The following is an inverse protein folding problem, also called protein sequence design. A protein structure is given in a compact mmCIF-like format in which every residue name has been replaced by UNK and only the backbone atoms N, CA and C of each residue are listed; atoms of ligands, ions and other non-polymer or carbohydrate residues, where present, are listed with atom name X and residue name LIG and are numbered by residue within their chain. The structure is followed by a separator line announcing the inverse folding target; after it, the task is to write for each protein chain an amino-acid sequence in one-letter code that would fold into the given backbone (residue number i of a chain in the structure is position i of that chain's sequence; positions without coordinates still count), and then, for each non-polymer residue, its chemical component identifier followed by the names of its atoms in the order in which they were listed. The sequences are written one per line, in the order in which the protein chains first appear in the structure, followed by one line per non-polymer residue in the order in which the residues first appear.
data_IF_354022178758
#
_entry.id   IF_354022178758
#
_cell.length_a   1.000
_cell.length_b   1.000
_cell.length_c   1.000
_cell.angle_alpha   90.00
_cell.angle_beta   90.00
_cell.angle_gamma   90.00
#
_symmetry.space_group_name_H-M   'P 1'
#
loop_
_entity.id
_entity.type
_entity.pdbx_description
1 polymer ?
#
# COMPACT_ATOMS: atom_id res chain seq x y z
N UNK A 1 8.89 5.79 34.29
CA UNK A 1 8.37 5.89 33.29
C UNK A 1 7.46 4.78 32.80
N UNK A 2 6.08 5.36 32.64
CA UNK A 2 4.55 4.75 32.79
C UNK A 2 4.97 3.76 31.53
N UNK A 3 3.99 2.30 31.64
CA UNK A 3 4.55 1.61 30.17
C UNK A 3 3.01 2.65 29.26
N UNK A 4 2.92 2.52 28.16
CA UNK A 4 1.60 3.29 27.74
C UNK A 4 1.26 2.22 27.57
N UNK A 5 -0.27 2.05 27.64
CA UNK A 5 -1.25 1.09 27.46
C UNK A 5 -1.46 0.37 25.88
N UNK A 6 -0.73 -0.77 26.01
CA UNK A 6 -1.18 -0.89 24.36
C UNK A 6 -2.92 -1.67 24.10
N UNK A 7 -2.64 -1.25 22.73
CA UNK A 7 -4.03 -1.04 22.23
C UNK A 7 -4.51 -2.37 21.81
N UNK A 8 -5.40 -3.03 22.33
CA UNK A 8 -5.69 -4.10 21.76
C UNK A 8 -6.67 -4.61 20.72
N UNK A 9 -6.42 -5.65 19.67
CA UNK A 9 -7.21 -5.64 18.63
C UNK A 9 -8.46 -5.77 18.60
N UNK A 10 -9.31 -4.88 18.26
CA UNK A 10 -11.10 -4.60 18.22
C UNK A 10 -11.72 -5.28 17.45
N UNK A 11 -12.62 -6.09 16.95
CA UNK A 11 -13.64 -6.80 16.14
C UNK A 11 -13.67 -5.62 15.34
N UNK A 12 -13.63 -4.33 15.76
CA UNK A 12 -14.05 -3.34 14.66
C UNK A 12 -12.13 -3.21 13.76
N UNK A 13 -11.80 -3.63 14.02
CA UNK A 13 -10.44 -3.39 13.13
C UNK A 13 -10.18 -4.34 12.48
N UNK A 14 -10.78 -6.03 12.41
CA UNK A 14 -10.93 -6.95 11.82
C UNK A 14 -11.73 -7.25 10.85
N UNK A 15 -13.24 -6.16 10.80
CA UNK A 15 -14.06 -5.84 10.42
C UNK A 15 -12.82 -4.94 9.25
N UNK A 16 -12.73 -4.03 9.12
CA UNK A 16 -11.81 -3.03 8.37
C UNK A 16 -10.76 -4.00 7.67
N UNK A 17 -9.87 -4.91 8.13
CA UNK A 17 -9.49 -6.06 7.59
C UNK A 17 -10.21 -6.88 6.67
N UNK A 18 -11.02 -7.11 7.28
CA UNK A 18 -11.89 -8.25 6.32
C UNK A 18 -12.36 -7.30 4.83
N UNK A 19 -13.24 -6.16 5.58
CA UNK A 19 -13.65 -5.27 4.45
C UNK A 19 -12.65 -5.15 3.43
N UNK A 20 -11.04 -4.91 4.21
CA UNK A 20 -10.52 -4.46 2.87
C UNK A 20 -9.70 -5.36 1.45
N UNK A 21 -9.26 -7.05 2.58
CA UNK A 21 -9.32 -7.98 1.92
C UNK A 21 -10.08 -8.36 1.14
N UNK A 22 -11.73 -8.16 1.10
CA UNK A 22 -12.79 -8.31 0.07
C UNK A 22 -12.70 -7.29 -1.13
N UNK A 23 -12.33 -5.99 -1.10
CA UNK A 23 -11.92 -4.97 -1.85
C UNK A 23 -10.62 -5.59 -2.72
N UNK A 24 -10.14 -5.59 -2.01
CA UNK A 24 -8.64 -6.73 -3.01
C UNK A 24 -8.91 -7.76 -3.57
N UNK A 25 -9.74 -8.42 -3.16
CA UNK A 25 -10.06 -10.04 -3.70
C UNK A 25 -11.04 -9.33 -4.97
N UNK A 26 -11.96 -9.03 -4.94
CA UNK A 26 -12.81 -8.27 -5.81
C UNK A 26 -12.08 -7.79 -7.19
N UNK A 27 -11.18 -6.62 -6.84
CA UNK A 27 -10.19 -6.34 -8.21
C UNK A 27 -9.14 -7.23 -8.55
N UNK A 28 -8.38 -8.25 -7.84
CA UNK A 28 -7.60 -8.80 -8.27
C UNK A 28 -8.07 -9.76 -9.14
N UNK A 29 -9.74 -10.50 -8.62
CA UNK A 29 -10.78 -11.20 -9.28
C UNK A 29 -10.94 -10.71 -10.80
N UNK A 30 -11.12 -9.28 -11.01
CA UNK A 30 -11.53 -8.15 -12.11
C UNK A 30 -10.32 -8.30 -12.86
N UNK A 31 -9.23 -8.60 -12.36
CA UNK A 31 -7.34 -8.37 -13.29
C UNK A 31 -7.75 -10.31 -13.72
N UNK A 32 -7.92 -11.21 -13.01
CA UNK A 32 -7.63 -12.20 -13.57
C UNK A 32 -8.56 -12.76 -14.84
N UNK A 33 -10.16 -12.20 -14.91
CA UNK A 33 -10.67 -12.54 -15.67
C UNK A 33 -9.83 -12.10 -17.20
N UNK A 34 -9.78 -10.83 -17.03
CA UNK A 34 -9.44 -10.07 -18.34
C UNK A 34 -7.64 -11.04 -18.85
N UNK A 35 -7.14 -11.01 -17.95
CA UNK A 35 -5.28 -11.62 -18.00
C UNK A 35 -5.88 -13.32 -18.46
N UNK A 36 -6.95 -13.82 -18.30
CA UNK A 36 -7.05 -15.26 -18.62
C UNK A 36 -7.27 -15.28 -20.23
N UNK A 37 -7.98 -13.98 -20.68
CA UNK A 37 -8.62 -13.58 -21.94
C UNK A 37 -7.18 -13.54 -23.13
N UNK A 38 -6.14 -13.32 -22.67
CA UNK A 38 -4.66 -12.63 -23.20
C UNK A 38 -3.67 -14.15 -23.14
N UNK A 39 -3.82 -14.82 -22.53
CA UNK A 39 -3.00 -15.75 -22.53
C UNK A 39 -2.30 -16.46 -21.31
N UNK A 40 -2.42 -17.72 -21.31
CA UNK A 40 -2.30 -18.55 -19.61
C UNK A 40 -0.54 -18.12 -19.24
N UNK A 41 0.24 -17.98 -19.44
CA UNK A 41 1.62 -17.52 -19.48
C UNK A 41 1.50 -16.38 -18.64
N UNK A 42 1.02 -14.77 -19.21
CA UNK A 42 1.02 -14.26 -18.67
C UNK A 42 -0.06 -13.81 -17.62
N UNK A 43 -0.82 -14.42 -17.06
CA UNK A 43 -1.70 -14.72 -16.22
C UNK A 43 -1.42 -15.86 -14.82
N UNK A 44 -0.28 -16.37 -15.33
CA UNK A 44 0.49 -16.92 -13.98
C UNK A 44 1.43 -16.00 -13.33
N UNK A 45 2.09 -15.18 -13.87
CA UNK A 45 2.89 -14.27 -13.26
C UNK A 45 2.27 -12.70 -13.23
N UNK A 46 1.46 -12.27 -13.61
CA UNK A 46 1.37 -10.82 -13.24
C UNK A 46 -0.10 -11.27 -12.26
N UNK A 47 -1.16 -12.27 -12.28
CA UNK A 47 -2.01 -12.08 -11.64
C UNK A 47 -1.73 -12.05 -9.60
N UNK A 48 -0.58 -13.21 -9.33
CA UNK A 48 -0.22 -12.69 -7.91
C UNK A 48 0.50 -11.54 -7.56
N UNK A 49 1.17 -10.74 -8.64
CA UNK A 49 1.62 -9.57 -7.98
C UNK A 49 0.13 -8.19 -8.14
N UNK A 50 -0.37 -8.40 -8.98
CA UNK A 50 -1.31 -7.61 -9.02
C UNK A 50 -2.43 -7.98 -7.84
N UNK A 51 -2.37 -9.13 -7.45
CA UNK A 51 -3.45 -9.55 -5.87
C UNK A 51 -2.74 -9.00 -4.89
N UNK A 52 -1.26 -8.98 -4.83
CA UNK A 52 -0.78 -8.69 -3.47
C UNK A 52 -0.37 -7.35 -3.29
N UNK A 53 -0.44 -6.53 -4.46
CA UNK A 53 -0.49 -5.01 -4.76
C UNK A 53 -1.68 -4.42 -3.97
N UNK A 54 -2.77 -5.16 -4.99
CA UNK A 54 -4.23 -5.03 -4.44
C UNK A 54 -4.32 -5.00 -2.55
N UNK A 55 -3.46 -6.00 -2.13
CA UNK A 55 -4.10 -6.59 -0.62
C UNK A 55 -3.15 -5.52 0.04
N UNK A 56 -2.11 -5.26 -0.36
CA UNK A 56 -0.96 -3.89 0.55
C UNK A 56 -1.50 -2.67 -0.02
N UNK A 57 -2.61 -2.23 -0.96
CA UNK A 57 -3.01 -0.87 -1.05
C UNK A 57 -4.07 -1.06 0.08
N UNK A 58 -5.24 -1.82 0.03
CA UNK A 58 -6.23 -1.81 0.65
C UNK A 58 -5.90 -1.62 2.24
N UNK A 59 -5.23 -2.65 2.69
CA UNK A 59 -4.82 -2.87 4.05
C UNK A 59 -4.37 -1.23 4.31
N UNK A 60 -3.09 -0.78 3.59
CA UNK A 60 -2.28 0.37 4.14
C UNK A 60 -3.59 1.71 4.00
N UNK A 61 -4.83 1.59 2.92
CA UNK A 61 -5.58 2.53 3.31
C UNK A 61 -6.79 2.08 5.18
N UNK A 62 -7.04 1.10 5.10
CA UNK A 62 -7.39 0.35 6.75
C UNK A 62 -6.72 0.59 7.32
N UNK A 63 -5.50 0.76 7.54
CA UNK A 63 -4.53 0.97 8.69
C UNK A 63 -4.79 2.60 9.21
N UNK A 64 -5.22 3.50 7.99
CA UNK A 64 -5.52 5.06 8.36
C UNK A 64 -6.32 4.63 9.79
N UNK A 65 -7.67 4.60 9.29
CA UNK A 65 -8.84 5.03 10.19
C UNK A 65 -8.77 3.93 12.00
N UNK A 66 -8.05 2.66 11.29
CA UNK A 66 -7.14 1.76 12.92
C UNK A 66 -6.78 2.58 13.60
N UNK A 67 -6.03 3.55 12.97
CA UNK A 67 -5.10 4.84 13.85
C UNK A 67 -5.83 6.01 14.38
N UNK A 68 -6.50 5.92 13.71
CA UNK A 68 -7.49 7.83 14.03
C UNK A 68 -8.86 6.91 15.40
N UNK A 69 -8.70 5.61 15.18
CA UNK A 69 -9.95 5.35 16.23
C UNK A 69 -9.16 5.50 17.84
N UNK A 70 -9.91 5.87 18.65
CA UNK A 70 -9.85 6.18 20.38
C UNK A 70 -8.81 4.72 20.82
N UNK A 71 -7.84 4.52 21.83
CA UNK A 71 -7.52 6.34 22.05
C UNK A 71 -6.36 6.81 21.29
N UNK A 72 -7.27 8.09 20.75
CA UNK A 72 -6.72 9.24 19.86
C UNK A 72 -5.27 9.68 19.72
N UNK A 73 -3.87 8.54 19.55
CA UNK A 73 -2.81 9.16 19.55
C UNK A 73 -2.63 10.98 19.12
N UNK A 74 -1.88 11.75 19.70
CA UNK A 74 -1.14 13.03 19.59
C UNK A 74 -0.43 12.68 18.25
N UNK A 75 -0.62 14.02 16.74
CA UNK A 75 -1.00 13.71 15.53
C UNK A 75 0.73 13.72 15.02
N UNK A 76 1.44 14.35 16.06
CA UNK A 76 3.03 14.64 16.95
C UNK A 76 3.45 13.67 16.62
N UNK A 77 3.27 12.79 17.67
CA UNK A 77 3.67 11.41 17.81
C UNK A 77 3.51 9.83 16.70
N UNK A 78 1.99 10.39 15.89
CA UNK A 78 2.09 9.48 14.54
C UNK A 78 2.63 9.69 13.46
N UNK A 79 3.14 11.13 13.42
CA UNK A 79 4.01 11.49 12.36
C UNK A 79 5.57 10.67 12.61
N UNK A 80 5.72 10.77 13.32
CA UNK A 80 7.27 10.00 13.96
C UNK A 80 6.91 8.47 13.82
N UNK A 81 5.84 8.05 13.41
CA UNK A 81 5.85 6.51 12.98
C UNK A 81 5.87 5.97 11.60
N UNK A 82 6.85 5.11 10.95
CA UNK A 82 7.37 4.99 9.79
C UNK A 82 6.12 4.12 9.14
N UNK A 83 5.53 3.27 10.29
CA UNK A 83 4.15 2.64 9.39
C UNK A 83 3.46 3.40 9.44
N UNK A 84 3.08 4.36 9.89
CA UNK A 84 2.06 5.39 9.49
C UNK A 84 2.45 6.12 8.46
N UNK A 85 3.62 6.95 8.19
CA UNK A 85 3.95 7.43 7.18
C UNK A 85 3.84 6.46 6.11
N UNK A 86 4.12 5.47 6.02
CA UNK A 86 4.00 4.74 4.46
C UNK A 86 2.68 4.26 4.07
N UNK A 87 1.69 4.37 5.05
CA UNK A 87 -0.04 4.27 5.02
C UNK A 87 -0.43 5.20 4.16
N UNK A 88 0.83 6.66 4.84
CA UNK A 88 -0.40 7.65 4.12
C UNK A 88 0.79 8.19 2.54
N UNK A 89 1.80 7.95 2.52
CA UNK A 89 3.07 7.90 1.49
C UNK A 89 2.41 7.04 0.69
N UNK A 90 1.01 5.77 0.79
CA UNK A 90 0.67 4.86 0.17
C UNK A 90 -0.30 5.66 -0.62
N UNK A 91 -0.85 6.14 0.31
CA UNK A 91 -2.24 6.75 -0.18
C UNK A 91 -2.18 8.39 -1.14
N UNK A 92 -1.02 8.93 -0.69
CA UNK A 92 -0.52 9.78 -1.33
C UNK A 92 -0.14 9.54 -3.37
N UNK A 93 0.53 8.52 -3.06
CA UNK A 93 0.78 8.04 -4.74
C UNK A 93 0.02 7.49 -4.90
N UNK A 94 -1.46 6.81 -4.51
CA UNK A 94 -2.59 6.84 -4.79
C UNK A 94 -3.17 7.89 -5.84
N UNK A 95 -3.58 8.72 -4.72
CA UNK A 95 -4.03 10.14 -5.21
C UNK A 95 -3.42 10.50 -6.20
N UNK A 96 -2.15 10.75 -6.12
CA UNK A 96 -0.97 11.73 -7.55
C UNK A 96 -1.49 10.87 -8.89
N UNK A 97 -1.20 9.09 -8.74
CA UNK A 97 -1.72 8.50 -10.11
C UNK A 97 -3.06 8.32 -9.96
N UNK A 98 -3.74 8.65 -9.35
CA UNK A 98 -5.27 9.06 -10.21
C UNK A 98 -5.70 10.20 -10.48
N UNK A 99 -4.76 11.81 -9.97
CA UNK A 99 -5.07 12.60 -10.82
C UNK A 99 -3.94 12.79 -12.07
N UNK A 100 -3.16 12.27 -12.57
CA UNK A 100 -2.13 11.81 -13.90
C UNK A 100 -2.85 11.20 -14.43
N UNK A 101 -3.92 10.19 -14.25
CA UNK A 101 -4.52 9.15 -14.96
C UNK A 101 -5.89 10.14 -15.38
N UNK A 102 -6.37 10.92 -14.75
CA UNK A 102 -7.88 11.36 -14.56
C UNK A 102 -7.54 12.43 -16.41
N UNK A 103 -7.08 12.85 -17.44
CA UNK A 103 -6.74 12.86 -18.32
C UNK A 103 -7.26 11.81 -19.01
N UNK A 104 -6.61 10.69 -18.98
CA UNK A 104 -6.53 9.91 -20.09
C UNK A 104 -8.36 8.92 -19.61
N UNK A 105 -8.48 8.77 -18.68
CA UNK A 105 -10.16 8.41 -18.09
C UNK A 105 -11.04 9.06 -18.65
N UNK A 106 -10.64 10.56 -18.95
CA UNK A 106 -11.83 11.69 -19.39
C UNK A 106 -11.59 11.27 -21.37
N UNK A 107 -10.83 11.13 -21.57
CA UNK A 107 -10.74 11.19 -23.28
C UNK A 107 -11.08 9.70 -23.68
N UNK A 108 -10.16 9.03 -23.27
CA UNK A 108 -10.22 7.43 -23.83
C UNK A 108 -11.46 6.35 -22.93
N UNK A 109 -12.48 6.20 -23.54
CA UNK A 109 -13.75 5.31 -23.22
C UNK A 109 -12.91 3.83 -22.39
N UNK A 110 -13.33 3.61 -20.87
CA UNK A 110 -12.96 2.92 -19.90
C UNK A 110 -13.28 1.49 -20.63
N UNK A 111 -11.71 0.69 -21.23
CA UNK A 111 -11.60 0.29 -22.18
C UNK A 111 -9.95 -0.46 -22.51
N UNK A 112 -9.85 -1.25 -21.62
CA UNK A 112 -9.09 -2.67 -21.80
C UNK A 112 -7.57 -2.11 -21.48
N UNK A 113 -7.12 -0.89 -20.85
CA UNK A 113 -5.93 -1.06 -20.31
C UNK A 113 -5.63 -0.67 -19.21
N UNK A 114 -6.45 -0.29 -18.15
CA UNK A 114 -6.23 -0.21 -16.59
C UNK A 114 -5.78 -1.19 -15.54
N UNK A 115 -5.33 -2.58 -16.40
CA UNK A 115 -4.05 -2.82 -15.39
C UNK A 115 -2.74 -2.80 -16.05
N UNK A 116 -2.42 -2.17 -17.07
CA UNK A 116 -0.90 -1.71 -17.08
C UNK A 116 -0.81 -0.40 -15.87
N UNK A 117 -2.04 0.20 -15.43
CA UNK A 117 -1.98 0.78 -14.23
C UNK A 117 -1.61 0.09 -13.03
N UNK A 118 -2.23 -0.94 -12.93
CA UNK A 118 -1.59 -1.79 -11.72
C UNK A 118 -0.65 -2.24 -11.88
N UNK A 119 0.24 -2.68 -12.52
CA UNK A 119 1.19 -2.88 -12.78
C UNK A 119 2.68 -1.66 -12.55
N UNK A 120 2.16 -0.90 -12.46
CA UNK A 120 3.24 0.09 -12.36
C UNK A 120 2.56 1.08 -11.19
N UNK A 121 2.15 0.89 -10.28
CA UNK A 121 1.27 1.17 -8.70
C UNK A 121 2.77 1.18 -8.46
N UNK A 122 3.70 0.33 -8.16
CA UNK A 122 4.54 0.04 -7.26
C UNK A 122 6.14 1.14 -7.31
N UNK A 123 6.19 1.38 -9.18
CA UNK A 123 6.81 2.22 -9.29
C UNK A 123 6.58 3.48 -9.13
N UNK A 124 5.84 3.71 -8.80
CA UNK A 124 4.99 5.37 -8.39
C UNK A 124 5.12 5.63 -6.95
N UNK A 125 4.25 4.46 -6.00
CA UNK A 125 4.28 4.27 -4.67
C UNK A 125 5.31 4.49 -3.81
N UNK A 126 6.45 3.14 -4.64
CA UNK A 126 7.57 2.74 -3.29
C UNK A 126 8.63 3.86 -3.54
N UNK A 127 8.94 4.56 -4.32
CA UNK A 127 9.83 5.92 -4.25
C UNK A 127 9.07 7.04 -3.37
N UNK A 128 7.79 7.23 -2.91
CA UNK A 128 7.24 8.07 -2.36
C UNK A 128 7.50 7.54 -1.03
N UNK A 129 7.27 6.21 -0.75
CA UNK A 129 7.51 5.70 0.68
C UNK A 129 8.95 5.63 0.96
N UNK A 130 9.99 5.70 0.07
CA UNK A 130 11.44 5.84 0.32
C UNK A 130 11.65 6.87 0.92
N UNK A 131 11.79 8.10 -0.04
CA UNK A 131 11.46 9.28 0.66
C UNK A 131 11.00 9.94 1.78
N UNK A 132 9.95 9.12 1.93
CA UNK A 132 9.11 9.73 3.17
C UNK A 132 10.13 8.81 4.10
N UNK A 133 10.58 8.19 4.31
CA UNK A 133 11.22 7.37 5.25
C UNK A 133 12.87 7.63 5.20
N UNK A 134 13.40 8.05 4.11
CA UNK A 134 14.46 8.94 4.18
C UNK A 134 14.64 10.16 4.97
N UNK A 135 13.45 11.13 4.45
CA UNK A 135 13.43 12.10 5.33
C UNK A 135 13.28 12.09 7.17
N UNK A 136 12.78 11.07 7.75
CA UNK A 136 11.89 10.73 8.81
C UNK A 136 13.61 10.25 9.31
N UNK A 137 14.66 9.49 9.20
CA UNK A 137 15.49 8.67 9.36
C UNK A 137 16.60 10.01 9.63
N UNK A 138 16.92 11.39 8.28
CA UNK A 138 17.40 12.27 8.29
C UNK A 138 17.35 13.12 9.53
N UNK A 139 16.01 13.20 10.00
CA UNK A 139 15.48 14.16 10.87
C UNK A 139 15.31 13.57 12.57
N UNK A 140 16.05 12.77 12.59
CA UNK A 140 16.26 11.67 13.52
C UNK A 140 15.35 11.38 14.14
N UNK A 141 13.65 11.10 13.61
CA UNK A 141 12.37 11.21 13.78
C UNK A 141 11.63 9.62 13.82
N UNK A 142 12.90 8.56 12.99
CA UNK A 142 12.64 7.46 12.92
C UNK A 142 12.73 6.52 14.64
N UNK A 143 11.39 6.69 14.57
CA UNK A 143 11.17 6.08 16.12
C UNK A 143 10.47 4.59 16.40
N UNK A 144 11.10 3.39 15.73
CA UNK A 144 10.89 1.64 15.60
C UNK A 144 11.01 1.40 17.16
N UNK A 145 10.00 2.55 18.30
CA UNK A 145 10.44 1.95 19.22
C UNK A 145 9.76 0.64 19.65
N UNK A 146 10.03 0.42 20.40
CA UNK A 146 9.62 -1.06 20.99
C UNK A 146 7.67 -1.13 21.82
N UNK A 147 7.54 -0.14 22.07
CA UNK A 147 6.27 0.13 22.35
C UNK A 147 5.41 0.45 20.76
N UNK A 148 6.19 0.14 19.64
CA UNK A 148 5.41 0.12 18.48
C UNK A 148 4.13 -0.50 18.68
N UNK A 149 2.76 -0.04 18.44
CA UNK A 149 1.47 -1.30 18.06
C UNK A 149 1.71 -1.90 16.98
N UNK A 150 0.90 -3.03 16.86
CA UNK A 150 0.99 -3.94 15.62
C UNK A 150 0.45 -3.14 14.55
N UNK A 151 -0.31 -2.30 14.60
CA UNK A 151 -0.71 -1.19 13.36
C UNK A 151 0.84 -0.71 12.92
N UNK A 152 1.36 -0.49 13.71
CA UNK A 152 2.53 0.33 13.22
C UNK A 152 3.49 -0.76 12.24
N UNK A 153 3.71 -1.77 12.90
CA UNK A 153 4.35 -2.99 12.59
C UNK A 153 3.34 -3.21 11.18
N UNK A 154 2.55 -3.88 11.37
CA UNK A 154 1.92 -3.59 10.16
C UNK A 154 1.76 -2.61 8.87
N UNK A 155 1.87 -1.75 9.11
CA UNK A 155 2.19 -0.33 7.95
C UNK A 155 3.52 -0.34 7.61
N UNK A 156 4.63 -0.62 8.29
CA UNK A 156 5.80 -1.26 8.58
C UNK A 156 6.03 -1.85 6.96
N UNK A 157 5.39 -3.26 7.42
CA UNK A 157 5.93 -4.23 6.62
C UNK A 157 5.16 -4.13 5.38
N UNK A 158 3.92 -3.47 5.92
CA UNK A 158 3.41 -3.10 4.06
C UNK A 158 4.68 -2.00 2.93
N UNK A 159 5.11 -0.90 3.91
CA UNK A 159 5.89 -0.28 3.25
C UNK A 159 7.12 -0.99 2.45
N UNK A 160 7.83 -2.59 3.04
CA UNK A 160 8.44 -2.77 2.94
C UNK A 160 8.08 -4.07 1.50
N UNK A 161 7.14 -4.31 1.55
CA UNK A 161 6.17 -5.04 0.69
C UNK A 161 6.56 -4.14 -0.76
N UNK A 162 6.43 -3.06 -0.14
CA UNK A 162 6.06 -1.77 -1.72
C UNK A 162 7.69 -1.58 -1.99
N UNK A 163 8.61 -1.16 -0.97
CA UNK A 163 9.99 -1.12 -1.72
C UNK A 163 10.40 -2.62 -2.54
N UNK A 164 10.40 -3.88 -1.87
CA UNK A 164 10.80 -5.35 -2.59
C UNK A 164 10.06 -5.70 -3.60
N UNK A 165 8.49 -4.96 -3.45
CA UNK A 165 8.04 -4.99 -5.22
C UNK A 165 8.53 -4.22 -6.34
N UNK A 166 9.11 -2.74 -6.14
CA UNK A 166 9.52 -2.30 -6.43
C UNK A 166 10.98 -2.48 -7.05
N UNK A 167 11.53 -3.21 -6.18
CA UNK A 167 13.00 -3.90 -6.63
C UNK A 167 13.16 -5.22 -7.21
N UNK A 168 11.93 -5.56 -7.15
CA UNK A 168 11.55 -6.52 -8.05
C UNK A 168 11.60 -6.71 -9.44
N UNK A 169 10.53 -5.59 -9.64
CA UNK A 169 10.07 -4.76 -11.25
C UNK A 169 11.66 -4.12 -11.78
N UNK A 170 12.40 -3.77 -11.44
CA UNK A 170 13.27 -3.08 -11.59
C UNK A 170 14.38 -3.72 -12.10
N UNK A 171 14.51 -5.04 -11.38
CA UNK A 171 15.57 -6.10 -11.33
C UNK A 171 14.63 -6.86 -12.68
N UNK A 172 13.18 -7.02 -13.00
CA UNK A 172 12.38 -7.41 -13.76
C UNK A 172 12.71 -6.96 -15.20
N UNK A 173 12.80 -5.59 -15.31
CA UNK A 173 12.91 -4.66 -16.37
C UNK A 173 14.10 -4.97 -17.07
N UNK A 174 15.19 -5.39 -16.41
CA UNK A 174 16.74 -5.31 -16.98
C UNK A 174 16.94 -6.55 -17.46
N UNK A 175 16.38 -7.55 -17.52
CA UNK A 175 15.81 -9.20 -18.07
C UNK A 175 15.90 -8.93 -19.24
N UNK A 176 14.99 -7.93 -19.45
CA UNK A 176 13.81 -8.01 -20.66
C UNK A 176 14.42 -7.52 -21.34
N UNK A 177 15.21 -6.90 -21.65
CA UNK A 177 16.11 -5.83 -22.75
C UNK A 177 17.41 -6.37 -22.85
#
# INVERSE_FOLDING_TARGET
MGTLPRRRFTLADLLLLIAAAGVASAMTRAVMVRQTLRGPVDALLSVPVAGACWVALCASIALIPIRLRRPRPGWALLRDRPGFVASIAVLSGLVLETFNDLPLMLNYPIGVESWLYAASFPSNVAPLVAVSWLVLAMGGRWSPGPESDWVDRAGLALGVLWLVGFAAAVVASFWLL
#
